data_IF_096591661360
#
_entry.id   IF_096591661360
#
_cell.length_a   1.000
_cell.length_b   1.000
_cell.length_c   1.000
_cell.angle_alpha   90.00
_cell.angle_beta   90.00
_cell.angle_gamma   90.00
#
_symmetry.space_group_name_H-M   'P 1'
#
loop_
_entity.id
_entity.type
_entity.pdbx_description
1 polymer ?
#
# COMPACT_ATOMS: atom_id res chain seq x y z
N UNK A 1 -7.97 12.11 -13.08
CA UNK A 1 -8.08 11.11 -12.38
C UNK A 1 -6.77 10.38 -11.87
N UNK A 2 -6.59 9.50 -11.07
CA UNK A 2 -5.35 9.50 -10.71
C UNK A 2 -4.84 8.00 -12.07
N UNK A 3 -3.78 7.65 -11.98
CA UNK A 3 -3.20 6.44 -12.68
C UNK A 3 -2.99 5.41 -12.06
N UNK A 4 -3.76 4.99 -11.21
CA UNK A 4 -3.53 4.04 -10.18
C UNK A 4 -3.04 2.45 -11.42
N UNK A 5 -3.94 2.16 -12.83
CA UNK A 5 -3.58 1.57 -13.73
C UNK A 5 -1.62 1.68 -13.92
N UNK A 6 -1.33 2.74 -14.13
CA UNK A 6 0.15 2.76 -14.38
C UNK A 6 0.98 2.81 -13.44
N UNK A 7 0.29 2.90 -11.73
CA UNK A 7 1.20 2.18 -10.72
C UNK A 7 1.05 0.47 -10.77
N UNK A 8 -0.09 0.38 -11.05
CA UNK A 8 0.08 -1.28 -11.24
C UNK A 8 0.82 -2.18 -12.39
N UNK A 9 0.77 -1.46 -13.51
CA UNK A 9 1.43 -1.70 -14.88
C UNK A 9 3.34 -1.74 -14.34
N UNK A 10 3.74 -0.89 -13.23
CA UNK A 10 5.16 -0.95 -13.00
C UNK A 10 5.20 -1.75 -11.94
N UNK A 11 4.58 -2.18 -10.78
CA UNK A 11 4.58 -3.10 -10.19
C UNK A 11 4.48 -4.89 -11.16
N UNK A 12 3.83 -5.23 -11.34
CA UNK A 12 4.09 -5.89 -12.32
C UNK A 12 5.07 -6.57 -13.30
N UNK A 13 6.06 -5.18 -13.94
CA UNK A 13 6.85 -5.13 -14.80
C UNK A 13 8.01 -5.64 -14.01
N UNK A 14 8.01 -5.41 -12.78
CA UNK A 14 9.35 -5.59 -11.82
C UNK A 14 9.35 -6.86 -11.02
N UNK A 15 8.07 -7.51 -11.05
CA UNK A 15 7.79 -8.68 -10.32
C UNK A 15 7.21 -8.71 -9.13
N UNK A 16 7.02 -7.85 -8.79
CA UNK A 16 6.47 -7.27 -7.19
C UNK A 16 5.03 -8.56 -6.74
N UNK A 17 4.20 -8.40 -8.48
CA UNK A 17 2.89 -8.50 -8.26
C UNK A 17 2.82 -9.74 -9.57
N UNK A 18 2.54 -11.59 -9.32
CA UNK A 18 2.73 -12.02 -9.95
C UNK A 18 1.26 -13.00 -10.01
N UNK A 19 0.73 -13.74 -11.19
CA UNK A 19 0.10 -14.50 -11.26
C UNK A 19 -0.21 -15.34 -9.83
N UNK A 20 -1.47 -15.19 -9.33
CA UNK A 20 -2.90 -15.17 -10.56
C UNK A 20 -3.62 -13.52 -10.51
N UNK A 21 -2.82 -12.70 -9.48
CA UNK A 21 -3.66 -11.43 -9.73
C UNK A 21 -3.32 -10.42 -10.80
N UNK A 22 -4.80 -9.70 -11.28
CA UNK A 22 -4.25 -8.94 -12.40
C UNK A 22 -4.52 -7.60 -11.76
N UNK A 23 -3.93 -6.97 -13.09
CA UNK A 23 -3.53 -5.55 -12.50
C UNK A 23 -4.58 -4.73 -12.58
N UNK A 24 -5.67 -4.73 -12.68
CA UNK A 24 -7.20 -4.17 -12.46
C UNK A 24 -7.25 -4.34 -10.84
N UNK A 25 -7.40 -5.80 -10.32
CA UNK A 25 -7.39 -6.10 -9.08
C UNK A 25 -6.63 -5.35 -7.99
N UNK A 26 -5.49 -5.07 -8.72
CA UNK A 26 -4.12 -4.52 -8.00
C UNK A 26 -4.53 -2.96 -8.10
N UNK A 27 -4.85 -2.33 -9.26
CA UNK A 27 -5.06 -1.04 -9.26
C UNK A 27 -6.20 -0.50 -8.34
N UNK A 28 -7.33 -1.41 -8.63
CA UNK A 28 -8.39 -1.17 -7.45
C UNK A 28 -7.97 -1.40 -6.16
N UNK A 29 -7.06 -2.06 -5.64
CA UNK A 29 -6.73 -2.08 -4.32
C UNK A 29 -6.09 -0.99 -3.62
N UNK A 30 -4.98 -0.35 -4.75
CA UNK A 30 -4.16 0.78 -4.63
C UNK A 30 -4.86 2.07 -4.62
N UNK A 31 -6.37 2.08 -5.29
CA UNK A 31 -7.47 3.01 -5.01
C UNK A 31 -7.89 3.07 -3.61
N UNK A 32 -7.99 2.08 -3.32
CA UNK A 32 -8.86 1.91 -2.18
C UNK A 32 -8.23 2.61 -0.82
N UNK A 33 -6.92 2.34 -0.92
CA UNK A 33 -5.59 3.15 0.02
C UNK A 33 -5.13 4.45 -0.19
N UNK A 34 -5.16 4.73 -1.58
CA UNK A 34 -5.12 5.51 -2.24
C UNK A 34 -5.78 7.32 -1.87
N UNK A 35 -7.05 7.02 -2.24
CA UNK A 35 -8.05 8.16 -2.33
C UNK A 35 -8.07 8.60 -0.70
N UNK A 36 -8.04 7.76 -0.04
CA UNK A 36 -8.77 8.14 1.43
C UNK A 36 -7.54 9.21 1.79
N UNK A 37 -6.61 8.81 1.78
CA UNK A 37 -5.27 9.88 2.01
C UNK A 37 -4.85 10.83 1.25
N UNK A 38 -5.68 11.27 0.09
CA UNK A 38 -5.10 12.34 -0.31
C UNK A 38 -5.53 13.31 -0.78
N UNK A 39 -5.18 14.72 -0.57
CA UNK A 39 -5.54 16.45 -0.20
C UNK A 39 -5.66 16.56 1.33
N UNK A 40 -5.06 15.27 1.91
CA UNK A 40 -5.61 15.44 3.86
C UNK A 40 -4.06 15.79 4.20
N UNK A 41 -3.67 16.33 4.90
CA UNK A 41 -2.77 17.26 5.75
C UNK A 41 -2.10 15.77 6.59
N UNK A 42 -1.24 15.21 6.31
CA UNK A 42 -0.75 14.19 7.48
C UNK A 42 -1.07 14.67 8.92
N UNK A 43 -1.22 15.03 8.93
CA UNK A 43 -1.61 15.34 10.66
C UNK A 43 -3.02 14.97 11.08
N UNK A 44 -4.14 15.38 9.74
CA UNK A 44 -5.44 14.33 9.88
C UNK A 44 -5.84 12.71 9.23
N UNK A 45 -4.45 12.46 9.38
CA UNK A 45 -4.57 11.27 8.70
C UNK A 45 -4.11 10.09 10.22
N UNK A 46 -4.53 8.85 10.60
CA UNK A 46 -3.65 7.70 10.92
C UNK A 46 -2.75 7.24 10.32
N UNK A 47 -1.01 7.17 10.93
CA UNK A 47 -0.14 6.68 9.87
C UNK A 47 -0.48 5.04 10.09
N UNK A 48 -0.26 5.03 11.38
CA UNK A 48 -0.81 3.46 11.60
C UNK A 48 -1.48 2.98 10.63
N UNK A 49 -2.85 3.17 10.53
CA UNK A 49 -3.55 3.21 9.58
C UNK A 49 -3.34 2.63 7.97
N UNK A 50 -2.80 3.54 8.06
CA UNK A 50 -2.47 3.55 6.54
C UNK A 50 -1.35 2.93 5.92
N UNK A 51 -0.33 2.54 6.75
CA UNK A 51 0.56 1.44 7.25
C UNK A 51 0.31 0.12 7.05
N UNK A 52 -0.60 -0.04 7.86
CA UNK A 52 -1.19 -1.43 8.19
C UNK A 52 -2.51 -2.15 6.91
N UNK A 53 -2.69 -1.13 6.19
CA UNK A 53 -3.29 -1.23 5.04
C UNK A 53 -2.32 -1.56 3.68
N UNK A 54 -1.01 -0.71 3.84
CA UNK A 54 -0.12 -0.89 3.07
C UNK A 54 -0.02 -2.39 2.87
N UNK A 55 0.75 -2.88 3.95
CA UNK A 55 1.03 -3.87 4.51
C UNK A 55 -0.08 -5.28 4.21
N UNK A 56 -1.33 -5.19 4.30
CA UNK A 56 -2.30 -5.59 4.10
C UNK A 56 -2.36 -5.78 2.51
N UNK A 57 -2.14 -5.01 1.38
CA UNK A 57 -2.14 -5.33 0.23
C UNK A 57 -0.79 -5.69 -0.53
N UNK A 58 0.45 -5.82 0.08
CA UNK A 58 1.48 -6.50 0.33
C UNK A 58 0.94 -7.72 0.52
N UNK A 59 0.43 -8.03 1.35
CA UNK A 59 -0.07 -9.99 1.80
C UNK A 59 -0.65 -10.20 0.87
N UNK A 60 -2.12 -9.56 0.46
CA UNK A 60 -2.92 -10.08 -0.50
C UNK A 60 -2.40 -10.44 -2.07
N UNK A 61 -1.52 -9.36 -2.39
CA UNK A 61 -1.36 -9.56 -3.61
C UNK A 61 0.42 -10.64 -3.72
N UNK A 62 0.62 -11.01 -2.88
CA UNK A 62 1.68 -11.95 -2.33
C UNK A 62 2.94 -11.54 -2.78
N UNK A 63 3.31 -10.10 -2.51
CA UNK A 63 4.47 -9.83 -2.58
C UNK A 63 5.53 -9.77 -1.09
N UNK A 64 6.94 -10.14 -1.71
CA UNK A 64 7.45 -10.37 -0.55
C UNK A 64 7.57 -9.42 0.26
N UNK A 65 7.36 -9.14 1.61
CA UNK A 65 7.32 -8.28 2.43
C UNK A 65 8.83 -8.11 3.21
N UNK A 66 9.48 -6.92 2.85
CA UNK A 66 10.57 -6.29 3.54
C UNK A 66 10.16 -5.82 4.60
N UNK A 67 11.18 -7.05 5.72
CA UNK A 67 10.81 -6.48 7.21
C UNK A 67 11.52 -5.30 7.84
N UNK A 68 12.11 -4.25 7.20
CA UNK A 68 11.96 -2.67 7.16
C UNK A 68 10.55 -2.23 7.22
N UNK A 69 9.59 -2.60 6.59
CA UNK A 69 8.47 -1.97 6.61
C UNK A 69 7.40 -2.86 7.79
N UNK A 70 7.97 -3.73 8.58
CA UNK A 70 7.12 -4.33 9.87
C UNK A 70 7.65 -3.12 10.72
N UNK A 71 9.10 -3.15 10.85
CA UNK A 71 9.50 -2.32 12.08
C UNK A 71 9.16 -1.27 11.72
N UNK A 72 9.16 -0.52 10.67
CA UNK A 72 7.84 1.01 10.70
C UNK A 72 7.16 0.85 11.40
N UNK A 73 6.08 0.14 10.90
CA UNK A 73 4.78 -0.39 12.00
C UNK A 73 4.96 0.37 13.01
N UNK A 74 6.12 -0.74 13.81
CA UNK A 74 6.36 -0.80 15.20
C UNK A 74 6.53 0.33 16.01
N UNK A 75 7.35 0.77 15.26
CA UNK A 75 7.77 2.33 15.66
C UNK A 75 6.93 3.83 15.68
N UNK A 76 6.25 3.47 14.61
CA UNK A 76 4.86 4.50 14.33
C UNK A 76 3.88 4.54 15.37
N UNK A 77 3.74 2.76 16.11
CA UNK A 77 2.89 2.58 16.93
C UNK A 77 3.42 3.12 18.47
N UNK A 78 4.64 3.24 18.59
CA UNK A 78 5.05 3.85 19.95
C UNK A 78 5.27 5.35 19.56
N UNK A 79 4.90 6.49 18.63
CA UNK A 79 5.44 7.38 18.65
C UNK A 79 3.81 8.12 18.43
N UNK A 80 3.20 7.68 18.17
CA UNK A 80 1.46 7.95 18.21
C UNK A 80 0.98 7.76 19.36
N UNK A 81 1.43 6.90 19.44
CA UNK A 81 0.92 6.50 21.43
C UNK A 81 1.40 7.49 22.60
#
# INVERSE_FOLDING_TARGET
MRDYRRIADIHFAVGFVAPPHTRDDFAQALRAVGEPIFGRPARAMSMANLLTQLLEITRLFGMELQPQLVLLQKTMVVVEG
#
